data_IF_631216942124
#
_entry.id   IF_631216942124
#
_cell.length_a   1.000
_cell.length_b   1.000
_cell.length_c   1.000
_cell.angle_alpha   90.00
_cell.angle_beta   90.00
_cell.angle_gamma   90.00
#
_symmetry.space_group_name_H-M   'P 1'
#
loop_
_entity.id
_entity.type
_entity.pdbx_description
1 polymer ?
#
# COMPACT_ATOMS: atom_id res chain seq x y z
N UNK A 1 -26.90 0.74 -17.04
CA UNK A 1 -25.42 1.35 -16.57
C UNK A 1 -24.90 0.34 -15.21
N UNK A 2 -23.89 -0.27 -14.74
CA UNK A 2 -23.75 -0.84 -13.66
C UNK A 2 -22.63 0.21 -13.73
N UNK A 3 -22.78 0.91 -12.31
CA UNK A 3 -21.87 1.76 -12.23
C UNK A 3 -20.27 1.11 -12.20
N UNK A 4 -19.12 1.84 -12.70
CA UNK A 4 -18.17 1.47 -13.04
C UNK A 4 -17.13 1.80 -11.74
N UNK A 5 -16.32 1.09 -11.27
CA UNK A 5 -15.19 0.89 -10.02
C UNK A 5 -14.52 2.18 -10.16
N UNK A 6 -14.49 2.88 -9.53
CA UNK A 6 -13.01 3.73 -9.46
C UNK A 6 -12.23 3.22 -8.30
N UNK A 7 -11.01 3.51 -8.82
CA UNK A 7 -9.97 3.31 -8.22
C UNK A 7 -9.34 1.35 -7.99
N UNK A 8 -8.62 1.14 -9.12
CA UNK A 8 -7.40 0.72 -8.93
C UNK A 8 -6.44 0.35 -10.57
N UNK A 9 -5.81 2.11 -10.69
CA UNK A 9 -4.83 1.65 -11.13
C UNK A 9 -3.61 1.35 -11.12
N UNK A 10 -3.26 0.00 -11.57
CA UNK A 10 -1.64 -0.13 -11.81
C UNK A 10 -1.36 0.31 -13.13
N UNK A 11 -0.25 1.26 -12.96
CA UNK A 11 0.16 2.50 -13.62
C UNK A 11 1.33 1.67 -14.81
N UNK A 12 0.87 1.88 -15.65
CA UNK A 12 1.03 1.89 -17.23
C UNK A 12 2.61 2.10 -17.50
N UNK A 13 3.31 1.58 -18.06
CA UNK A 13 4.42 2.00 -19.03
C UNK A 13 4.33 1.62 -20.51
N UNK A 14 3.81 2.38 -21.25
CA UNK A 14 4.07 2.32 -22.82
C UNK A 14 5.65 2.51 -23.14
N UNK A 15 6.38 1.48 -24.07
CA UNK A 15 7.23 0.94 -24.51
C UNK A 15 7.77 1.87 -26.21
N UNK A 16 8.20 2.59 -26.60
CA UNK A 16 8.55 2.98 -28.22
C UNK A 16 10.41 2.00 -28.24
N UNK A 17 10.17 1.31 -29.37
CA UNK A 17 11.36 0.48 -29.67
C UNK A 17 12.07 1.69 -30.36
N UNK A 18 13.44 1.79 -29.82
CA UNK A 18 14.27 2.87 -29.81
C UNK A 18 15.71 2.63 -31.36
N UNK A 19 14.94 2.74 -32.37
CA UNK A 19 15.99 2.20 -33.45
C UNK A 19 15.83 3.23 -34.23
N UNK A 20 16.25 4.67 -34.19
CA UNK A 20 16.08 5.81 -34.83
C UNK A 20 17.50 6.89 -34.35
N UNK A 21 17.92 7.39 -34.48
CA UNK A 21 19.17 8.16 -34.30
C UNK A 21 19.15 9.56 -33.62
N UNK A 22 19.56 10.30 -32.72
CA UNK A 22 19.15 11.25 -31.93
C UNK A 22 19.07 12.70 -33.22
N UNK A 23 17.79 13.07 -32.80
CA UNK A 23 17.73 14.73 -33.23
C UNK A 23 17.02 15.73 -32.07
N UNK A 24 18.68 16.54 -32.01
CA UNK A 24 18.28 17.76 -30.88
C UNK A 24 17.78 18.89 -31.73
N UNK A 25 16.63 19.55 -31.03
CA UNK A 25 15.84 20.27 -31.27
C UNK A 25 15.57 21.28 -30.36
N UNK A 26 16.49 22.56 -30.16
CA UNK A 26 15.92 23.57 -29.54
C UNK A 26 15.28 24.71 -29.72
N UNK A 27 14.05 25.36 -29.12
CA UNK A 27 13.05 25.85 -29.97
C UNK A 27 12.31 26.77 -28.58
N UNK A 28 12.92 27.70 -28.33
CA UNK A 28 12.56 28.51 -27.51
C UNK A 28 10.62 29.42 -27.58
N UNK A 29 10.28 29.43 -26.13
CA UNK A 29 8.69 29.93 -26.00
C UNK A 29 8.48 31.18 -26.62
N UNK A 30 7.48 31.83 -27.47
CA UNK A 30 6.55 32.85 -27.60
C UNK A 30 4.86 32.92 -27.34
N UNK A 31 4.32 33.07 -26.60
CA UNK A 31 3.08 34.16 -26.57
C UNK A 31 1.92 33.87 -27.90
N UNK A 32 0.54 33.79 -27.48
CA UNK A 32 -0.82 34.48 -27.80
C UNK A 32 -0.68 34.64 -29.27
N UNK A 33 -1.99 34.49 -29.67
CA UNK A 33 -2.28 34.72 -30.68
C UNK A 33 -4.22 34.70 -31.41
N UNK A 34 -5.05 35.45 -30.88
CA UNK A 34 -6.65 35.03 -31.81
C UNK A 34 -6.64 35.12 -33.01
N UNK A 35 -7.79 34.35 -34.12
CA UNK A 35 -8.73 35.07 -34.65
C UNK A 35 -9.77 34.15 -35.42
N UNK A 36 -10.48 34.38 -34.77
CA UNK A 36 -11.98 33.89 -35.57
C UNK A 36 -12.26 33.56 -37.21
N UNK A 37 -13.13 32.49 -37.32
CA UNK A 37 -14.38 32.67 -39.02
C UNK A 37 -13.56 32.11 -40.12
N UNK A 38 -14.55 31.81 -40.98
CA UNK A 38 -15.93 31.82 -41.24
C UNK A 38 -16.71 30.45 -41.62
N UNK A 39 -18.12 30.14 -41.26
CA UNK A 39 -18.98 29.20 -41.78
C UNK A 39 -19.36 29.04 -43.23
N UNK A 40 -19.84 28.08 -43.53
CA UNK A 40 -20.60 27.33 -44.41
C UNK A 40 -21.85 26.21 -43.82
N UNK A 41 -23.15 26.41 -44.09
CA UNK A 41 -23.92 25.27 -43.41
C UNK A 41 -24.50 24.43 -44.45
N UNK A 42 -25.13 23.55 -44.16
CA UNK A 42 -26.38 23.08 -44.49
C UNK A 42 -27.43 22.22 -43.78
N UNK A 43 -28.69 22.62 -43.47
CA UNK A 43 -29.85 22.40 -42.93
C UNK A 43 -30.72 21.12 -43.82
N UNK A 44 -31.30 20.08 -43.52
CA UNK A 44 -32.52 20.08 -42.39
C UNK A 44 -32.14 18.47 -41.80
N UNK A 45 -33.26 18.18 -40.66
CA UNK A 45 -34.37 18.61 -39.97
C UNK A 45 -34.14 17.59 -38.82
N UNK A 46 -34.97 17.67 -37.70
CA UNK A 46 -35.76 19.04 -36.78
C UNK A 46 -36.57 18.55 -35.90
N UNK A 47 -36.48 18.71 -34.66
CA UNK A 47 -37.79 18.97 -33.68
C UNK A 47 -36.96 19.50 -32.20
N UNK A 48 -38.02 20.46 -31.41
CA UNK A 48 -37.39 21.22 -30.72
C UNK A 48 -38.33 21.27 -29.74
N UNK A 49 -38.51 22.39 -28.58
CA UNK A 49 -39.10 22.42 -27.24
C UNK A 49 -39.11 21.68 -26.05
N UNK A 50 -39.25 22.12 -24.71
CA UNK A 50 -39.33 23.38 -24.66
C UNK A 50 -38.91 23.65 -22.75
N UNK A 51 -38.30 24.05 -22.01
CA UNK A 51 -38.05 24.30 -20.53
C UNK A 51 -39.71 25.09 -20.21
N UNK A 52 -39.46 24.07 -18.94
CA UNK A 52 -40.76 24.95 -17.80
C UNK A 52 -40.45 25.00 -16.55
N UNK A 53 -40.19 25.80 -15.74
CA UNK A 53 -40.19 25.72 -14.37
C UNK A 53 -41.30 25.46 -13.98
N UNK A 54 -41.98 24.80 -12.72
CA UNK A 54 -42.83 24.43 -12.04
C UNK A 54 -42.68 25.23 -10.76
N UNK A 55 -43.31 26.19 -10.15
CA UNK A 55 -43.55 26.80 -9.10
C UNK A 55 -45.01 26.27 -8.55
N UNK A 56 -45.00 25.77 -7.38
CA UNK A 56 -45.79 25.21 -6.58
C UNK A 56 -46.71 26.28 -5.75
N UNK A 57 -47.95 26.21 -5.52
CA UNK A 57 -49.06 27.49 -4.84
C UNK A 57 -49.54 26.22 -4.08
N UNK A 58 -49.20 26.56 -2.53
CA UNK A 58 -50.00 26.32 -1.24
C UNK A 58 -51.00 26.97 -0.49
N UNK A 59 -52.27 26.60 -1.10
CA UNK A 59 -53.55 26.93 -0.66
C UNK A 59 -54.91 26.40 -0.76
N UNK A 60 -54.41 25.18 -0.44
CA UNK A 60 -55.99 24.17 0.26
C UNK A 60 -55.42 23.01 0.92
N UNK A 61 -56.60 22.48 1.42
CA UNK A 61 -56.92 20.95 2.50
C UNK A 61 -56.53 21.26 3.60
N UNK A 62 -57.03 20.68 4.50
CA UNK A 62 -57.74 21.31 6.01
C UNK A 62 -57.15 20.54 6.85
N UNK A 63 -57.08 21.34 8.52
CA UNK A 63 -56.00 20.67 9.65
C UNK A 63 -57.46 19.96 10.35
N UNK A 64 -57.23 18.78 10.53
CA UNK A 64 -57.21 17.80 11.60
C UNK A 64 -56.95 16.62 12.21
N UNK A 65 -56.06 16.42 13.49
CA UNK A 65 -56.01 15.56 14.18
C UNK A 65 -56.07 13.85 13.76
N UNK A 66 -55.01 13.10 14.52
CA UNK A 66 -54.20 13.40 15.80
C UNK A 66 -52.56 13.32 16.45
N UNK A 67 -52.09 13.70 17.18
CA UNK A 67 -50.46 13.40 17.38
C UNK A 67 -50.35 12.37 18.05
N UNK A 68 -51.16 11.43 17.82
CA UNK A 68 -50.73 10.17 18.44
C UNK A 68 -49.96 9.17 17.83
N UNK A 69 -49.67 9.10 16.71
CA UNK A 69 -48.98 7.96 16.25
C UNK A 69 -47.28 8.46 15.88
N UNK A 70 -47.01 9.45 15.53
CA UNK A 70 -45.72 9.79 15.67
C UNK A 70 -44.86 9.68 16.99
N UNK A 71 -45.26 8.99 18.03
CA UNK A 71 -44.13 8.59 19.01
C UNK A 71 -44.14 6.86 18.75
N UNK A 72 -45.15 6.34 18.28
CA UNK A 72 -44.59 5.14 17.92
C UNK A 72 -43.90 4.29 16.94
N UNK A 73 -43.36 5.48 16.18
CA UNK A 73 -42.15 4.81 14.74
C UNK A 73 -41.08 5.41 15.38
N UNK A 74 -40.49 5.96 16.41
CA UNK A 74 -40.06 6.89 17.21
C UNK A 74 -38.62 5.87 17.81
N UNK A 75 -39.02 5.07 18.46
CA UNK A 75 -39.00 4.18 19.52
C UNK A 75 -38.75 2.63 19.19
N UNK A 76 -38.96 2.49 17.36
CA UNK A 76 -38.79 1.20 16.90
C UNK A 76 -37.18 0.72 16.17
N UNK A 77 -36.61 1.66 16.01
CA UNK A 77 -35.16 1.50 15.26
C UNK A 77 -33.75 1.26 16.50
N UNK A 78 -34.05 0.85 17.92
CA UNK A 78 -33.18 0.80 18.41
C UNK A 78 -32.62 -0.52 19.01
N UNK A 79 -31.36 -1.05 18.66
CA UNK A 79 -30.88 -1.73 18.25
C UNK A 79 -31.14 -3.23 17.55
N UNK A 80 -30.47 -2.63 15.99
CA UNK A 80 -30.11 -2.98 15.15
C UNK A 80 -28.57 -3.09 15.90
N UNK A 81 -28.17 -4.66 16.45
CA UNK A 81 -26.92 -4.48 16.75
C UNK A 81 -26.03 -4.02 15.95
N UNK A 82 -25.32 -3.11 15.90
CA UNK A 82 -24.21 -2.45 15.05
C UNK A 82 -22.94 -3.86 15.00
N UNK A 83 -21.95 -4.48 14.12
CA UNK A 83 -21.41 -5.15 14.00
C UNK A 83 -19.86 -4.71 14.76
N UNK A 84 -20.56 -4.04 16.08
CA UNK A 84 -19.33 -3.73 17.20
C UNK A 84 -18.46 -4.93 16.58
N UNK A 85 -16.88 -4.71 15.75
CA UNK A 85 -15.70 -5.10 15.52
C UNK A 85 -15.70 -6.67 17.09
N UNK A 86 -16.33 -7.76 16.64
CA UNK A 86 -16.07 -8.90 17.26
C UNK A 86 -14.27 -8.72 18.05
N UNK A 87 -14.67 -8.73 19.28
CA UNK A 87 -13.66 -8.69 20.15
C UNK A 87 -12.49 -10.13 19.73
N UNK A 88 -12.06 -9.82 18.54
CA UNK A 88 -10.91 -11.63 18.51
C UNK A 88 -9.69 -11.15 18.65
N UNK A 89 -9.84 -11.58 20.38
CA UNK A 89 -8.45 -10.92 21.29
C UNK A 89 -7.28 -12.23 20.63
N UNK A 90 -7.78 -13.21 19.80
CA UNK A 90 -7.12 -14.30 19.09
C UNK A 90 -5.53 -13.21 18.30
N UNK A 91 -4.42 -13.39 18.93
CA UNK A 91 -3.65 -12.51 18.62
C UNK A 91 -2.91 -12.84 16.52
N UNK A 92 -3.66 -13.90 16.62
CA UNK A 92 -3.53 -14.53 15.39
C UNK A 92 -5.01 -14.91 14.70
N UNK A 93 -4.98 -14.91 13.17
CA UNK A 93 -6.06 -15.09 12.35
C UNK A 93 -5.79 -15.83 10.81
N UNK A 94 -6.42 -16.83 10.85
CA UNK A 94 -6.18 -17.71 9.50
C UNK A 94 -7.26 -17.07 8.43
N UNK A 95 -6.86 -17.03 7.57
CA UNK A 95 -7.46 -16.04 6.12
C UNK A 95 -7.03 -17.34 4.82
N UNK A 96 -7.68 -17.40 4.13
CA UNK A 96 -7.58 -17.41 2.67
C UNK A 96 -8.26 -16.56 1.76
N UNK A 97 -7.46 -15.85 0.73
CA UNK A 97 -8.03 -14.98 -0.12
C UNK A 97 -7.55 -15.04 -1.62
N UNK A 98 -7.99 -14.23 -2.42
CA UNK A 98 -7.71 -14.42 -3.98
C UNK A 98 -7.34 -13.43 -4.44
N UNK A 99 -6.39 -12.46 -4.39
CA UNK A 99 -5.58 -11.34 -5.26
C UNK A 99 -6.01 -11.88 -6.99
N UNK A 100 -7.27 -11.41 -7.32
CA UNK A 100 -8.00 -11.32 -8.75
C UNK A 100 -7.23 -10.21 -9.72
N UNK A 101 -6.54 -10.65 -10.48
CA UNK A 101 -5.78 -9.49 -11.68
C UNK A 101 -6.51 -9.66 -12.95
N UNK A 102 -7.22 -8.79 -13.48
CA UNK A 102 -8.00 -9.13 -14.91
C UNK A 102 -7.30 -7.79 -15.70
N UNK A 103 -6.95 -8.30 -16.67
CA UNK A 103 -5.92 -7.38 -18.15
C UNK A 103 -7.25 -7.46 -19.46
N UNK A 104 -7.25 -6.44 -19.77
CA UNK A 104 -8.49 -5.94 -20.47
C UNK A 104 -7.07 -5.58 -22.27
N UNK A 105 -7.19 -6.51 -22.69
CA UNK A 105 -5.63 -5.93 -23.90
C UNK A 105 -7.29 -5.41 -25.11
N UNK A 106 -6.44 -4.51 -25.49
CA UNK A 106 -6.88 -4.07 -27.05
C UNK A 106 -6.39 -5.50 -28.30
N UNK A 107 -7.24 -5.39 -29.16
CA UNK A 107 -6.88 -6.02 -30.35
C UNK A 107 -5.38 -5.96 -30.68
N UNK A 108 -4.97 -5.00 -30.68
CA UNK A 108 -4.10 -4.72 -30.96
C UNK A 108 -2.61 -4.65 -30.00
N UNK A 109 -3.15 -5.71 -28.65
CA UNK A 109 -1.83 -5.29 -27.65
C UNK A 109 -1.06 -6.78 -27.99
N UNK A 110 0.37 -6.89 -28.27
CA UNK A 110 0.96 -7.41 -28.65
C UNK A 110 1.74 -8.42 -27.60
N UNK A 111 2.00 -8.14 -26.54
CA UNK A 111 2.38 -8.40 -25.28
C UNK A 111 2.28 -7.59 -24.06
N UNK A 112 2.05 -8.65 -22.85
CA UNK A 112 1.82 -8.00 -21.32
C UNK A 112 2.68 -8.36 -20.71
N UNK A 113 3.82 -7.43 -19.48
CA UNK A 113 4.50 -7.92 -19.16
C UNK A 113 4.55 -7.68 -17.45
N UNK A 114 3.44 -8.19 -16.50
CA UNK A 114 3.66 -7.66 -15.12
C UNK A 114 4.39 -8.90 -14.32
N UNK A 115 4.77 -7.36 -13.29
CA UNK A 115 5.21 -8.01 -12.07
C UNK A 115 4.84 -7.67 -10.92
N UNK A 116 4.29 -8.62 -9.58
CA UNK A 116 3.86 -8.14 -8.79
C UNK A 116 4.51 -8.48 -7.43
N UNK A 117 4.81 -8.28 -6.46
CA UNK A 117 4.65 -8.45 -5.08
C UNK A 117 3.94 -9.70 -4.82
N UNK A 118 4.50 -10.64 -4.04
CA UNK A 118 3.53 -11.90 -3.49
C UNK A 118 4.16 -12.36 -1.95
N UNK A 119 3.08 -12.67 -1.16
CA UNK A 119 3.50 -12.64 0.27
C UNK A 119 4.39 -13.45 0.37
N UNK A 120 4.85 -13.28 1.66
CA UNK A 120 6.25 -14.27 2.31
C UNK A 120 5.76 -14.38 3.73
N UNK A 121 6.20 -16.07 3.93
CA UNK A 121 5.93 -15.85 5.55
C UNK A 121 7.34 -14.73 6.33
N UNK A 122 7.00 -13.94 7.33
CA UNK A 122 7.71 -13.13 7.90
C UNK A 122 7.18 -13.19 9.11
N UNK A 123 8.27 -13.66 10.26
CA UNK A 123 8.47 -13.87 11.45
C UNK A 123 7.50 -12.99 12.34
N UNK A 124 6.67 -13.34 13.30
CA UNK A 124 6.16 -12.48 14.18
C UNK A 124 5.05 -11.55 13.80
N UNK A 125 4.70 -12.00 12.07
CA UNK A 125 3.69 -10.89 11.53
C UNK A 125 3.02 -12.08 10.39
N UNK A 126 3.02 -13.03 9.25
CA UNK A 126 2.32 -13.81 9.20
C UNK A 126 3.25 -14.46 8.55
N UNK A 127 2.29 -15.53 8.47
CA UNK A 127 2.51 -17.38 8.09
C UNK A 127 2.42 -17.66 7.24
N UNK A 128 2.51 -18.18 5.65
CA UNK A 128 2.38 -18.19 4.66
C UNK A 128 2.55 -19.50 4.07
N UNK A 129 1.37 -20.20 4.16
CA UNK A 129 0.93 -21.77 3.88
C UNK A 129 1.21 -22.32 3.18
N UNK A 130 0.77 -21.39 1.97
CA UNK A 130 -0.14 -22.14 0.37
C UNK A 130 0.01 -20.60 -0.08
N UNK A 131 0.14 -20.65 -1.68
CA UNK A 131 0.47 -19.92 -2.77
C UNK A 131 -0.02 -20.47 -3.82
N UNK A 132 -0.68 -20.44 -4.22
CA UNK A 132 -2.10 -21.31 -5.73
C UNK A 132 -2.02 -19.75 -7.18
N UNK A 133 -1.66 -20.49 -8.03
CA UNK A 133 -1.65 -19.60 -9.40
C UNK A 133 -2.66 -20.04 -10.42
N UNK A 134 -3.94 -19.33 -10.90
CA UNK A 134 -4.62 -19.57 -12.01
C UNK A 134 -3.67 -19.96 -13.25
N UNK A 135 -2.47 -18.83 -13.14
CA UNK A 135 -1.67 -19.24 -14.60
C UNK A 135 0.08 -19.09 -13.49
N UNK A 136 0.82 -19.91 -14.17
CA UNK A 136 2.03 -20.24 -13.97
C UNK A 136 2.70 -18.90 -14.11
N UNK A 137 3.53 -18.34 -12.52
CA UNK A 137 4.81 -17.18 -13.09
C UNK A 137 5.61 -17.47 -14.00
N UNK A 138 6.15 -16.91 -14.82
CA UNK A 138 7.12 -16.77 -16.18
C UNK A 138 8.91 -17.18 -14.58
N UNK A 139 8.93 -16.27 -14.09
CA UNK A 139 10.05 -16.22 -12.68
C UNK A 139 9.32 -15.64 -11.59
N UNK A 140 9.15 -16.68 -10.51
CA UNK A 140 9.50 -16.15 -8.84
C UNK A 140 11.11 -15.70 -8.75
N UNK A 141 11.34 -14.71 -8.17
CA UNK A 141 12.57 -14.09 -7.64
C UNK A 141 12.45 -12.83 -5.76
N UNK A 142 13.49 -12.96 -5.28
CA UNK A 142 13.92 -12.27 -3.94
C UNK A 142 14.83 -11.03 -4.33
N UNK A 143 14.09 -10.32 -3.95
CA UNK A 143 15.47 -8.55 -3.95
C UNK A 143 14.79 -7.95 -2.65
N UNK A 144 15.93 -7.69 -2.06
CA UNK A 144 15.67 -6.66 -1.15
C UNK A 144 14.49 -7.02 0.24
N UNK A 145 14.39 -8.67 0.77
CA UNK A 145 13.95 -8.55 1.07
C UNK A 145 12.67 -9.22 0.56
N UNK A 146 12.05 -8.60 -0.38
CA UNK A 146 10.62 -8.72 -1.19
C UNK A 146 10.81 -10.20 -1.97
N UNK A 147 9.74 -10.48 -2.25
CA UNK A 147 9.48 -11.95 -3.28
C UNK A 147 8.39 -11.29 -4.22
N UNK A 148 8.84 -11.39 -5.55
CA UNK A 148 8.27 -11.06 -6.63
C UNK A 148 7.83 -11.97 -7.68
N UNK A 149 6.76 -11.82 -8.42
CA UNK A 149 6.48 -12.99 -9.09
C UNK A 149 6.18 -12.20 -10.60
N UNK A 150 6.91 -12.81 -11.38
CA UNK A 150 6.72 -12.23 -13.08
C UNK A 150 5.78 -12.94 -14.36
N UNK A 151 4.79 -12.46 -14.57
CA UNK A 151 3.71 -12.88 -15.97
C UNK A 151 4.16 -12.52 -17.27
N UNK A 152 4.35 -13.14 -18.16
CA UNK A 152 4.38 -12.47 -19.48
C UNK A 152 3.13 -13.17 -19.58
N UNK A 153 2.28 -12.24 -21.01
CA UNK A 153 1.26 -12.97 -21.76
C UNK A 153 1.48 -12.22 -22.97
N UNK A 154 1.75 -13.16 -24.00
CA UNK A 154 1.98 -12.97 -25.76
C UNK A 154 0.28 -12.93 -26.19
N UNK A 155 0.64 -12.37 -27.38
CA UNK A 155 -0.82 -11.71 -27.97
C UNK A 155 -2.03 -12.25 -27.61
N UNK A 156 -2.27 -11.67 -26.57
CA UNK A 156 -3.23 -11.90 -25.70
C UNK A 156 -4.60 -11.69 -26.07
N UNK A 157 -5.55 -12.32 -26.88
CA UNK A 157 -6.61 -11.73 -28.03
C UNK A 157 -7.82 -11.78 -27.33
N UNK A 158 -8.14 -11.35 -25.68
CA UNK A 158 -9.23 -11.33 -24.90
C UNK A 158 -8.74 -11.16 -23.57
N UNK A 159 -9.76 -10.91 -22.50
CA UNK A 159 -9.75 -10.52 -21.16
C UNK A 159 -8.70 -11.84 -20.62
N UNK A 160 -7.74 -11.50 -20.01
CA UNK A 160 -7.07 -12.44 -19.13
C UNK A 160 -6.87 -12.19 -17.58
N UNK A 161 -7.38 -13.57 -16.72
CA UNK A 161 -7.62 -13.67 -15.56
C UNK A 161 -6.87 -14.22 -14.98
N UNK A 162 -5.25 -13.83 -14.09
CA UNK A 162 -4.87 -13.80 -13.29
C UNK A 162 -5.07 -14.20 -11.83
N UNK A 163 -5.30 -14.80 -11.14
CA UNK A 163 -5.90 -15.23 -9.78
C UNK A 163 -4.85 -15.68 -9.04
N UNK A 164 -4.27 -14.93 -8.15
CA UNK A 164 -3.32 -15.58 -6.77
C UNK A 164 -4.33 -15.82 -5.71
N UNK A 165 -4.71 -17.13 -5.30
CA UNK A 165 -4.64 -17.37 -4.09
C UNK A 165 -3.54 -17.92 -3.18
N UNK A 166 -4.35 -17.45 -1.62
CA UNK A 166 -3.28 -17.24 -0.59
C UNK A 166 -3.84 -17.78 0.25
N UNK A 167 -3.12 -18.90 1.27
CA UNK A 167 -3.62 -18.91 2.80
C UNK A 167 -2.73 -19.01 3.34
N UNK A 168 -3.06 -18.01 4.41
CA UNK A 168 -1.87 -17.68 5.70
C UNK A 168 -2.46 -17.39 7.19
N UNK A 169 -1.48 -17.50 7.98
CA UNK A 169 -2.16 -16.85 9.52
C UNK A 169 -1.54 -15.65 10.00
N UNK A 170 -2.45 -14.70 9.70
CA UNK A 170 -1.89 -12.88 10.24
C UNK A 170 -2.03 -12.54 11.34
N UNK A 171 -0.87 -12.29 12.33
CA UNK A 171 0.00 -11.92 13.50
C UNK A 171 -0.44 -10.63 13.97
N UNK A 172 -0.72 -10.43 14.97
CA UNK A 172 -0.65 -8.66 15.13
C UNK A 172 0.71 -8.56 15.77
N UNK A 173 0.94 -7.53 15.19
CA UNK A 173 2.35 -7.44 15.27
C UNK A 173 2.65 -5.56 16.05
N UNK A 174 1.20 -5.55 17.03
CA UNK A 174 1.02 -4.45 17.93
C UNK A 174 1.87 -4.54 19.15
N UNK A 175 2.15 -3.02 19.83
CA UNK A 175 3.03 -3.33 20.93
C UNK A 175 2.61 -4.41 21.93
N UNK A 176 1.21 -4.41 22.26
CA UNK A 176 0.93 -5.42 23.24
C UNK A 176 1.31 -6.86 22.91
N UNK A 177 0.93 -7.33 21.73
CA UNK A 177 1.14 -8.43 21.19
C UNK A 177 3.13 -8.90 20.93
N UNK A 178 4.25 -7.69 20.66
CA UNK A 178 5.40 -8.22 20.44
C UNK A 178 5.83 -8.04 21.63
N UNK A 179 5.69 -7.08 22.60
CA UNK A 179 6.13 -6.95 24.00
C UNK A 179 5.83 -8.24 24.64
N UNK A 180 4.52 -8.93 24.54
CA UNK A 180 4.22 -10.26 25.29
C UNK A 180 4.74 -11.45 24.90
N UNK A 181 5.63 -10.98 23.18
CA UNK A 181 6.15 -12.45 22.91
C UNK A 181 8.05 -12.24 23.44
N UNK A 182 8.13 -11.48 23.58
CA UNK A 182 9.70 -11.08 23.68
C UNK A 182 9.85 -11.03 25.25
N UNK A 183 9.19 -11.05 26.02
CA UNK A 183 8.73 -11.71 27.42
C UNK A 183 8.90 -13.61 27.86
N UNK A 184 8.32 -13.95 26.63
CA UNK A 184 8.20 -15.63 26.71
C UNK A 184 9.61 -16.14 25.29
N UNK A 185 10.39 -15.37 25.24
CA UNK A 185 11.34 -16.00 24.31
C UNK A 185 12.82 -15.58 25.14
N UNK A 186 13.66 -16.15 25.58
CA UNK A 186 14.90 -16.23 25.61
C UNK A 186 16.11 -16.39 24.53
N UNK A 187 15.38 -16.07 23.55
CA UNK A 187 15.85 -16.28 22.44
C UNK A 187 15.97 -14.55 22.24
N UNK A 188 17.07 -14.01 21.92
CA UNK A 188 17.50 -13.02 21.76
C UNK A 188 16.86 -12.37 20.51
N UNK A 189 16.83 -13.52 19.39
CA UNK A 189 16.54 -13.15 17.99
C UNK A 189 14.93 -12.66 17.93
N UNK A 190 14.09 -13.33 18.85
CA UNK A 190 13.02 -13.08 18.35
C UNK A 190 12.03 -11.43 18.62
N UNK A 191 11.47 -10.89 17.52
CA UNK A 191 10.96 -10.11 17.02
C UNK A 191 11.88 -9.08 16.33
N UNK A 192 13.36 -10.09 16.29
CA UNK A 192 14.15 -9.56 15.23
C UNK A 192 13.94 -9.38 13.79
N UNK A 193 12.95 -8.91 13.51
CA UNK A 193 12.75 -8.66 11.63
C UNK A 193 13.81 -8.28 11.03
N UNK A 194 15.06 -8.43 10.75
CA UNK A 194 16.16 -8.08 10.24
C UNK A 194 15.54 -8.13 8.38
N UNK A 195 14.51 -7.72 8.32
CA UNK A 195 14.75 -7.65 6.64
C UNK A 195 15.35 -6.95 6.28
N UNK A 196 16.03 -7.08 5.75
CA UNK A 196 17.64 -6.01 5.24
C UNK A 196 17.18 -4.65 4.51
N UNK A 197 17.83 -3.93 4.91
CA UNK A 197 17.60 -2.34 4.65
C UNK A 197 17.60 -2.90 3.20
N UNK A 198 16.95 -2.02 2.13
CA UNK A 198 17.49 -1.55 0.64
C UNK A 198 18.96 -2.01 0.51
N UNK A 199 19.58 -2.78 -0.14
CA UNK A 199 20.89 -2.91 -0.71
C UNK A 199 21.17 -1.86 -1.44
N UNK A 200 21.33 -0.68 -1.52
CA UNK A 200 21.26 0.24 -2.70
C UNK A 200 21.26 2.00 -1.62
N UNK A 201 22.36 1.87 -1.58
CA UNK A 201 22.78 3.29 -1.09
C UNK A 201 23.62 3.75 -1.56
N UNK A 202 23.56 4.18 -3.07
CA UNK A 202 23.82 5.72 -3.27
C UNK A 202 22.73 6.36 -3.53
N UNK A 203 22.69 7.62 -2.92
CA UNK A 203 22.25 8.78 -3.20
C UNK A 203 22.84 9.46 -4.98
N UNK A 204 21.93 10.22 -5.28
CA UNK A 204 21.92 10.33 -6.99
C UNK A 204 22.84 11.47 -6.89
N UNK A 205 24.15 10.75 -7.67
CA UNK A 205 25.30 12.06 -7.73
C UNK A 205 24.75 13.17 -8.91
N UNK A 206 24.12 14.37 -8.25
CA UNK A 206 24.04 15.42 -9.30
C UNK A 206 25.31 15.76 -10.16
N UNK A 207 25.18 16.20 -11.45
CA UNK A 207 26.17 15.21 -12.66
C UNK A 207 26.84 17.32 -12.20
N UNK A 208 28.00 17.50 -11.65
CA UNK A 208 28.61 18.69 -11.09
C UNK A 208 30.53 18.06 -11.05
N UNK A 209 30.20 17.35 -10.04
CA UNK A 209 31.37 17.49 -8.82
C UNK A 209 32.66 16.10 -9.73
N UNK A 210 32.79 16.21 -10.82
CA UNK A 210 34.21 16.07 -11.87
C UNK A 210 35.34 16.64 -11.94
N UNK A 211 35.83 16.90 -10.16
CA UNK A 211 37.14 17.34 -10.14
C UNK A 211 38.13 16.83 -9.58
N UNK A 212 38.84 15.85 -10.39
CA UNK A 212 39.66 14.87 -9.30
C UNK A 212 40.58 14.84 -8.86
N UNK A 213 41.02 13.90 -7.86
CA UNK A 213 42.93 13.24 -7.64
C UNK A 213 42.70 12.46 -7.10
N UNK A 214 43.81 11.73 -7.69
CA UNK A 214 44.44 10.50 -7.54
C UNK A 214 45.23 10.38 -5.87
N UNK A 215 45.24 9.06 -5.07
CA UNK A 215 46.44 8.58 -5.04
C UNK A 215 46.28 7.15 -4.08
N UNK A 216 46.81 6.14 -4.75
CA UNK A 216 47.81 4.99 -4.14
C UNK A 216 47.52 4.52 -2.91
N UNK A 217 47.43 3.27 -2.78
CA UNK A 217 48.23 2.50 -0.91
C UNK A 217 47.47 1.56 -0.36
N UNK A 218 48.19 0.56 -0.73
CA UNK A 218 47.56 -0.70 -0.27
C UNK A 218 48.40 -0.77 0.91
N UNK A 219 48.03 -1.52 2.56
CA UNK A 219 48.31 -2.67 2.45
C UNK A 219 47.17 -3.46 3.34
N UNK A 220 47.76 -4.87 3.86
CA UNK A 220 47.00 -5.93 4.41
C UNK A 220 47.80 -6.39 5.83
N UNK A 221 46.38 -6.33 7.00
CA UNK A 221 46.76 -7.01 8.07
C UNK A 221 45.38 -7.41 8.80
N UNK A 222 44.59 -8.30 9.28
CA UNK A 222 44.03 -9.04 9.64
C UNK A 222 44.89 -9.57 11.41
N UNK A 223 44.21 -9.36 12.16
CA UNK A 223 44.08 -10.17 13.67
C UNK A 223 42.57 -10.70 14.17
N UNK A 224 42.97 -12.04 14.32
CA UNK A 224 41.71 -12.61 14.81
C UNK A 224 41.70 -11.99 16.26
N UNK A 225 40.14 -11.65 16.62
CA UNK A 225 40.30 -11.54 18.26
C UNK A 225 38.86 -11.20 18.23
N UNK A 226 37.71 -12.05 19.46
CA UNK A 226 36.50 -11.01 20.49
C UNK A 226 35.13 -11.17 19.84
N UNK A 227 34.61 -12.03 19.29
CA UNK A 227 33.30 -12.13 19.19
C UNK A 227 32.22 -11.89 20.24
N UNK A 228 32.12 -10.43 20.44
CA UNK A 228 30.57 -10.06 21.19
C UNK A 228 30.75 -8.52 21.09
N UNK A 229 31.50 -7.28 20.44
CA UNK A 229 31.52 -5.98 20.28
C UNK A 229 30.59 -5.86 18.93
N UNK A 230 30.89 -7.11 17.65
CA UNK A 230 31.00 -7.20 16.19
C UNK A 230 29.11 -6.88 16.08
N UNK A 231 28.45 -8.01 16.83
CA UNK A 231 27.03 -8.36 16.39
C UNK A 231 25.92 -7.13 16.91
N UNK A 232 26.65 -5.98 18.15
CA UNK A 232 26.09 -5.09 18.84
C UNK A 232 26.26 -3.91 17.52
N UNK A 233 26.95 -3.98 16.98
CA UNK A 233 27.89 -2.80 15.71
C UNK A 233 27.28 -3.04 14.53
N UNK A 234 27.08 -4.34 14.29
CA UNK A 234 26.36 -4.96 12.89
C UNK A 234 24.99 -4.59 13.17
N UNK A 235 24.10 -4.88 14.27
CA UNK A 235 22.83 -4.48 14.55
C UNK A 235 22.49 -2.63 14.43
N UNK A 236 23.87 -1.78 15.26
CA UNK A 236 23.61 -0.55 14.99
C UNK A 236 23.57 -0.10 13.18
N UNK A 237 24.57 -0.68 12.28
CA UNK A 237 25.01 -0.25 11.18
C UNK A 237 23.08 -0.97 10.33
N UNK A 238 23.12 -1.87 10.70
CA UNK A 238 21.68 -2.25 10.22
C UNK A 238 20.34 -1.42 10.33
N UNK A 239 20.14 -1.19 11.59
CA UNK A 239 19.82 0.27 12.14
C UNK A 239 19.39 1.73 11.34
N UNK A 240 20.69 2.22 11.31
CA UNK A 240 21.10 3.28 10.86
C UNK A 240 20.45 3.52 9.82
N UNK A 241 20.59 2.45 8.71
CA UNK A 241 20.22 2.57 7.30
C UNK A 241 18.65 2.80 7.40
N UNK A 242 18.20 2.54 8.72
CA UNK A 242 16.10 3.24 8.51
C UNK A 242 15.89 4.64 9.33
N UNK A 243 17.26 4.90 9.24
CA UNK A 243 16.80 6.39 9.99
C UNK A 243 17.41 7.52 8.65
N UNK A 244 17.71 6.96 7.50
CA UNK A 244 18.27 8.51 5.99
C UNK A 244 16.97 8.52 5.58
N UNK A 245 16.84 10.02 5.23
CA UNK A 245 15.93 10.35 4.20
C UNK A 245 15.81 9.81 3.08
N UNK A 246 14.73 10.22 2.48
CA UNK A 246 14.53 9.27 0.91
C UNK A 246 13.40 10.13 -0.08
N UNK A 247 13.26 9.48 -0.96
CA UNK A 247 11.87 10.71 -1.83
C UNK A 247 10.87 9.93 -0.89
N UNK A 248 9.34 10.73 -0.42
CA UNK A 248 8.53 10.31 -0.20
C UNK A 248 8.50 10.11 2.07
N UNK A 249 10.10 9.93 2.04
CA UNK A 249 10.67 10.16 3.47
C UNK A 249 11.47 10.76 4.19
N UNK A 250 10.80 11.95 3.73
CA UNK A 250 12.51 13.37 3.80
C UNK A 250 11.92 13.76 5.44
N UNK A 251 13.04 12.95 6.06
CA UNK A 251 12.96 12.83 7.61
C UNK A 251 14.46 14.03 7.23
N UNK A 252 14.71 14.82 6.58
CA UNK A 252 15.50 15.91 6.42
C UNK A 252 14.80 17.43 6.56
N UNK A 253 13.76 17.63 5.95
CA UNK A 253 13.09 18.28 5.85
C UNK A 253 13.11 19.74 7.25
N UNK A 254 13.22 20.88 7.08
CA UNK A 254 13.22 21.96 8.01
C UNK A 254 11.74 21.53 8.71
N UNK A 255 10.85 21.71 8.24
CA UNK A 255 9.44 21.80 8.79
C UNK A 255 9.22 20.48 9.71
N UNK A 256 9.44 19.32 9.45
CA UNK A 256 9.50 18.39 10.07
C UNK A 256 10.50 18.33 10.92
N UNK A 257 11.55 18.53 10.87
CA UNK A 257 12.57 18.98 12.69
C UNK A 257 12.18 19.75 13.15
N UNK A 258 11.90 20.97 12.58
CA UNK A 258 11.23 21.71 13.76
C UNK A 258 9.94 21.56 14.72
N UNK A 259 9.25 20.69 13.92
CA UNK A 259 7.99 19.83 14.90
C UNK A 259 8.68 18.36 15.70
N UNK A 260 9.49 18.11 15.45
CA UNK A 260 9.88 17.34 16.08
C UNK A 260 11.38 17.59 17.25
N UNK A 261 12.08 18.77 17.10
CA UNK A 261 12.66 19.49 17.86
C UNK A 261 11.63 20.27 19.22
N UNK A 262 10.43 20.14 19.15
CA UNK A 262 9.45 20.63 19.59
C UNK A 262 8.84 19.73 20.63
N UNK A 263 9.03 18.34 20.30
CA UNK A 263 8.53 17.14 21.13
C UNK A 263 9.54 16.82 22.44
N UNK A 264 9.32 17.36 23.59
CA UNK A 264 9.88 17.00 24.77
C UNK A 264 9.28 15.72 25.69
N UNK A 265 9.39 15.13 24.78
CA UNK A 265 9.33 13.41 25.10
C UNK A 265 10.71 12.58 25.39
N UNK A 266 11.59 11.86 26.06
CA UNK A 266 13.05 11.57 26.27
C UNK A 266 12.76 10.18 26.04
N UNK A 267 11.64 9.29 26.31
CA UNK A 267 11.21 8.29 25.99
C UNK A 267 11.02 7.91 24.68
N UNK A 268 11.10 6.85 24.28
CA UNK A 268 11.02 6.53 22.78
C UNK A 268 9.57 6.21 22.57
N UNK A 269 9.13 5.14 23.57
CA UNK A 269 7.79 5.00 23.58
C UNK A 269 6.92 6.23 23.34
N UNK A 270 7.56 7.16 24.37
CA UNK A 270 6.16 8.25 24.48
C UNK A 270 6.58 9.14 23.22
N UNK A 271 7.54 9.01 22.95
CA UNK A 271 8.21 10.09 21.32
C UNK A 271 7.03 9.62 20.32
N UNK A 272 7.01 8.52 20.37
CA UNK A 272 6.44 7.47 18.94
C UNK A 272 4.78 8.32 19.42
N UNK A 273 4.34 8.41 20.60
CA UNK A 273 2.77 8.76 21.19
C UNK A 273 2.76 9.97 20.53
N UNK A 274 3.98 11.38 21.00
CA UNK A 274 3.59 12.75 20.39
C UNK A 274 3.85 12.18 19.27
N UNK A 275 4.39 11.42 18.14
CA UNK A 275 4.79 11.71 16.66
C UNK A 275 3.23 11.66 16.16
N UNK A 276 2.51 10.05 16.84
CA UNK A 276 1.46 10.21 16.44
C UNK A 276 0.41 10.70 16.50
N UNK A 277 0.34 11.43 17.43
CA UNK A 277 -0.53 13.02 17.70
C UNK A 277 -0.52 14.24 16.90
N UNK A 278 0.99 14.50 16.39
CA UNK A 278 1.21 14.99 15.08
C UNK A 278 0.97 15.24 14.16
N UNK A 279 1.44 13.85 13.81
CA UNK A 279 0.71 13.28 12.64
C UNK A 279 -0.78 13.53 12.20
N UNK A 280 -1.77 12.88 13.06
CA UNK A 280 -2.98 12.78 13.48
C UNK A 280 -4.15 14.59 13.07
N UNK A 281 -2.84 15.30 14.13
CA UNK A 281 -3.48 16.76 13.99
C UNK A 281 -3.08 17.50 12.21
N UNK A 282 -2.08 17.12 12.31
CA UNK A 282 -1.33 17.52 11.07
C UNK A 282 -1.68 17.05 9.81
N UNK A 283 -2.56 16.00 9.23
CA UNK A 283 -2.76 15.63 8.35
C UNK A 283 -4.34 15.33 8.14
N UNK A 284 -5.39 15.82 7.26
CA UNK A 284 -6.25 15.58 7.30
C UNK A 284 -6.42 14.25 6.04
N UNK A 285 -7.35 13.03 6.50
CA UNK A 285 -7.60 12.33 4.94
C UNK A 285 -8.36 12.75 3.95
N UNK A 286 -8.53 12.54 2.85
CA UNK A 286 -9.23 13.23 1.89
C UNK A 286 -9.46 11.88 0.49
N UNK A 287 -9.04 10.46 1.06
CA UNK A 287 -9.64 9.36 0.22
C UNK A 287 -8.48 9.44 -0.39
N UNK A 288 -8.46 8.09 -1.72
CA UNK A 288 -7.45 8.00 -2.41
C UNK A 288 -6.96 9.45 -3.46
N UNK A 289 -5.73 9.22 -3.92
CA UNK A 289 -5.20 10.12 -4.75
C UNK A 289 -4.43 9.40 -5.74
N UNK A 290 -4.03 9.75 -6.94
CA UNK A 290 -3.28 9.28 -7.98
C UNK A 290 -1.86 10.06 -7.85
N UNK A 291 -1.67 10.58 -6.98
CA UNK A 291 -0.03 11.74 -6.98
C UNK A 291 0.24 11.28 -5.47
N UNK A 292 1.27 10.63 -5.06
CA UNK A 292 2.25 10.58 -3.87
C UNK A 292 2.21 11.64 -3.72
N UNK A 293 1.87 12.47 -2.43
CA UNK A 293 2.76 14.05 -2.06
C UNK A 293 4.00 13.62 -0.84
N UNK A 294 4.02 12.51 -0.30
CA UNK A 294 5.60 12.13 0.52
C UNK A 294 5.40 13.17 1.94
N UNK A 295 6.13 12.69 2.69
CA UNK A 295 5.83 13.33 4.12
C UNK A 295 6.19 15.01 3.90
N UNK A 296 6.98 15.44 2.94
CA UNK A 296 7.01 16.70 3.48
C UNK A 296 6.46 17.74 2.81
N UNK A 297 5.89 17.19 1.82
CA UNK A 297 4.68 18.21 0.96
C UNK A 297 3.26 17.46 1.92
N UNK A 298 3.03 16.64 2.27
CA UNK A 298 1.97 16.25 2.76
C UNK A 298 2.02 17.35 4.36
N UNK A 299 3.08 17.58 5.06
CA UNK A 299 3.12 18.06 6.07
C UNK A 299 2.35 19.77 5.82
N UNK A 300 3.39 19.90 5.07
CA UNK A 300 2.94 21.32 4.26
C UNK A 300 1.19 21.35 3.90
N UNK A 301 0.58 20.58 3.03
CA UNK A 301 -0.13 20.35 2.57
C UNK A 301 -1.54 19.93 3.48
N UNK A 302 -1.21 19.88 4.36
CA UNK A 302 -2.26 19.17 5.48
C UNK A 302 -3.02 18.16 4.82
N UNK A 303 -2.96 17.25 4.05
CA UNK A 303 -3.47 16.39 3.55
C UNK A 303 -2.83 15.03 3.14
N UNK A 304 -3.48 13.77 2.92
CA UNK A 304 -3.18 12.94 2.03
C UNK A 304 -3.97 11.54 2.46
N UNK A 305 -4.05 10.33 1.90
CA UNK A 305 -4.52 9.01 2.15
C UNK A 305 -3.78 8.25 2.98
N UNK A 306 -3.87 6.93 3.07
CA UNK A 306 -2.74 5.92 4.06
C UNK A 306 -1.21 6.00 3.64
N UNK A 307 -0.88 6.16 2.42
CA UNK A 307 0.54 6.86 1.56
C UNK A 307 1.25 7.74 2.54
N UNK A 308 0.59 8.70 2.54
CA UNK A 308 0.85 10.12 3.35
C UNK A 308 1.01 10.10 5.04
N UNK A 309 0.10 9.56 5.05
CA UNK A 309 -0.13 9.31 6.89
C UNK A 309 0.91 8.49 7.33
N UNK A 310 1.23 6.86 6.73
CA UNK A 310 2.90 6.25 6.89
C UNK A 310 3.76 6.73 6.60
N UNK A 311 3.99 7.89 5.44
CA UNK A 311 4.98 8.57 5.30
C UNK A 311 5.48 9.50 6.39
N UNK A 312 4.58 10.41 6.40
CA UNK A 312 4.88 11.56 7.40
C UNK A 312 5.58 10.86 9.16
N UNK A 313 4.51 9.75 9.41
CA UNK A 313 4.84 8.97 10.33
C UNK A 313 6.62 8.56 10.55
N UNK A 314 6.66 7.60 9.29
CA UNK A 314 8.03 7.74 9.16
C UNK A 314 9.35 8.18 8.99
N UNK A 315 8.92 9.59 8.43
CA UNK A 315 10.20 10.79 8.42
C UNK A 315 9.90 11.09 9.70
N UNK A 316 8.92 11.60 10.48
CA UNK A 316 9.45 11.92 11.69
C UNK A 316 9.70 11.32 12.75
N UNK A 317 9.74 9.83 12.53
CA UNK A 317 10.68 8.77 13.17
C UNK A 317 12.04 8.85 13.13
N UNK A 318 12.30 8.96 11.89
CA UNK A 318 13.42 9.40 11.16
C UNK A 318 14.27 10.17 11.84
N UNK A 319 13.47 11.41 11.57
CA UNK A 319 14.11 12.70 12.04
C UNK A 319 14.50 12.60 13.93
N UNK A 320 12.99 11.83 14.50
CA UNK A 320 13.61 11.80 15.99
C UNK A 320 14.88 10.45 16.28
N UNK A 321 15.45 10.18 15.31
CA UNK A 321 16.61 9.54 15.75
C UNK A 321 15.59 7.90 15.84
N UNK A 322 14.61 7.76 15.73
CA UNK A 322 13.82 6.49 15.44
C UNK A 322 13.81 5.70 14.59
N UNK A 323 14.86 4.07 14.60
CA UNK A 323 14.50 3.90 12.98
C UNK A 323 12.91 2.72 12.77
N UNK A 324 12.57 3.35 11.54
CA UNK A 324 11.02 3.54 10.91
C UNK A 324 11.10 3.11 9.41
N UNK A 325 10.29 2.53 8.98
CA UNK A 325 9.96 2.16 7.60
C UNK A 325 8.20 2.08 7.00
N UNK A 326 7.96 1.94 5.68
CA UNK A 326 6.97 2.08 5.75
C UNK A 326 6.64 0.32 5.52
N UNK A 327 5.14 0.06 5.47
CA UNK A 327 5.13 -1.36 5.02
C UNK A 327 3.71 -0.93 3.78
N UNK A 328 3.59 -1.87 2.93
CA UNK A 328 2.66 -2.04 2.01
C UNK A 328 2.19 -3.24 1.57
N UNK A 329 0.89 -3.36 1.41
CA UNK A 329 0.28 -4.33 1.51
C UNK A 329 -0.90 -4.36 1.01
N UNK A 330 -2.03 -5.62 1.82
CA UNK A 330 -3.34 -5.91 2.02
C UNK A 330 -4.02 -5.54 3.50
N UNK A 331 -4.97 -4.70 3.11
CA UNK A 331 -6.34 -5.12 4.30
C UNK A 331 -7.11 -6.77 3.81
N UNK A 332 -6.99 -7.73 5.08
CA UNK A 332 -7.52 -8.79 4.44
C UNK A 332 -8.91 -8.88 5.61
N UNK A 333 -10.24 -7.58 4.97
CA UNK A 333 -11.08 -7.25 5.73
C UNK A 333 -12.38 -7.04 4.06
N UNK A 334 -13.20 -7.40 4.11
CA UNK A 334 -14.25 -6.88 3.35
C UNK A 334 -14.01 -5.34 2.98
N UNK A 335 -13.61 -5.11 1.39
CA UNK A 335 -13.70 -3.81 1.07
C UNK A 335 -14.70 -3.12 0.57
N UNK A 336 -15.11 -1.98 1.28
CA UNK A 336 -15.87 -1.41 0.27
C UNK A 336 -16.21 -0.91 -0.86
N UNK A 337 -17.25 -0.76 -1.43
CA UNK A 337 -17.41 -0.54 -2.85
C UNK A 337 -16.72 0.64 -3.32
N UNK A 338 -15.52 0.44 -4.63
CA UNK A 338 -14.67 2.03 -5.50
C UNK A 338 -14.13 2.28 -4.06
N UNK A 339 -13.58 1.70 -2.67
CA UNK A 339 -12.41 1.20 -2.45
C UNK A 339 -11.35 0.32 -2.79
N UNK A 340 -10.22 0.31 -2.11
CA UNK A 340 -8.83 -0.84 -2.36
C UNK A 340 -8.84 -1.99 -1.46
N UNK A 341 -8.18 -2.94 -1.49
CA UNK A 341 -7.48 -4.19 -0.36
C UNK A 341 -6.44 -3.08 0.14
N UNK A 342 -5.61 -2.59 -1.11
CA UNK A 342 -4.48 -1.85 -0.40
C UNK A 342 -4.05 -0.99 0.38
N UNK A 343 -3.02 -0.88 1.01
CA UNK A 343 -3.20 -0.37 2.34
C UNK A 343 -1.83 -0.06 2.79
N UNK A 344 -0.83 1.63 3.33
CA UNK A 344 0.44 1.24 3.75
C UNK A 344 0.16 1.49 4.67
N UNK A 345 1.19 1.17 5.88
CA UNK A 345 1.26 1.40 6.97
C UNK A 345 2.25 1.41 7.63
N UNK A 346 3.23 1.79 8.72
CA UNK A 346 4.63 1.92 9.21
C UNK A 346 4.88 0.65 10.14
N UNK A 347 5.94 0.51 10.61
CA UNK A 347 6.87 -0.09 11.40
C UNK A 347 8.09 0.97 12.10
N UNK A 348 8.13 0.59 13.83
CA UNK A 348 8.94 1.80 14.38
C UNK A 348 9.23 0.33 14.98
N UNK A 349 10.91 0.78 15.29
CA UNK A 349 12.10 0.13 16.09
C UNK A 349 11.68 0.32 17.47
N UNK A 350 11.93 -0.15 18.67
CA UNK A 350 12.07 0.28 19.81
C UNK A 350 12.66 -0.30 20.75
N UNK A 351 14.30 -0.55 21.13
CA UNK A 351 15.42 -1.32 21.57
C UNK A 351 14.84 -2.10 22.51
N UNK A 352 13.84 -2.11 23.29
CA UNK A 352 13.30 -3.13 24.40
C UNK A 352 12.44 -4.06 23.77
N UNK A 353 11.36 -3.52 22.51
CA UNK A 353 10.66 -4.22 22.08
C UNK A 353 10.77 -5.26 20.84
N UNK A 354 11.38 -4.53 19.73
CA UNK A 354 11.70 -4.44 18.53
C UNK A 354 11.12 -4.01 17.35
N UNK A 355 10.83 -4.43 16.17
CA UNK A 355 9.80 -3.46 15.28
C UNK A 355 8.67 -3.78 15.56
N UNK A 356 7.45 -2.52 16.25
CA UNK A 356 5.78 -2.60 15.99
C UNK A 356 5.38 -2.24 14.66
N UNK A 357 3.99 -2.82 14.66
CA UNK A 357 3.58 -2.50 13.89
C UNK A 357 3.05 -1.37 14.17
N UNK A 358 2.27 -0.21 13.14
CA UNK A 358 1.42 1.46 13.33
C UNK A 358 0.75 1.96 12.69
N UNK A 359 -0.27 2.08 12.66
CA UNK A 359 -1.40 2.60 11.30
C UNK A 359 -1.68 4.05 11.62
N UNK A 360 -0.81 4.89 11.44
CA UNK A 360 -1.14 6.20 11.78
C UNK A 360 -2.18 6.95 11.38
N UNK A 361 -3.03 6.27 10.08
CA UNK A 361 -4.31 6.79 9.57
C UNK A 361 -5.38 5.96 10.55
N UNK A 362 -5.45 4.94 10.73
CA UNK A 362 -6.54 4.05 11.64
C UNK A 362 -6.28 4.61 13.08
N UNK A 363 -5.02 4.87 13.31
CA UNK A 363 -4.64 5.90 14.72
C UNK A 363 -5.60 7.36 14.49
N UNK A 364 -5.49 7.96 13.51
CA UNK A 364 -5.87 9.42 13.60
C UNK A 364 -7.49 9.03 13.45
N UNK A 365 -7.86 8.01 12.81
CA UNK A 365 -9.35 7.62 13.01
C UNK A 365 -9.96 6.62 14.19
N UNK A 366 -9.24 6.71 15.20
CA UNK A 366 -9.75 6.14 16.37
C UNK A 366 -10.01 4.32 15.98
N UNK A 367 -9.81 3.84 14.91
CA UNK A 367 -10.07 2.29 14.92
C UNK A 367 -8.78 1.62 14.86
N UNK A 368 -8.00 2.12 15.58
CA UNK A 368 -6.46 1.46 16.17
C UNK A 368 -5.73 2.40 17.22
N UNK A 369 -4.50 1.71 17.87
CA UNK A 369 -3.62 2.48 18.65
C UNK A 369 -2.49 1.63 19.14
N UNK A 370 -1.64 2.34 19.05
CA UNK A 370 -0.28 1.49 19.35
C UNK A 370 -0.57 -0.23 19.98
N UNK A 371 -0.94 -0.14 20.83
CA UNK A 371 -1.44 -1.47 22.00
C UNK A 371 -2.17 -2.45 21.14
N UNK A 372 -3.20 -2.05 19.88
CA UNK A 372 -4.05 -2.92 19.39
C UNK A 372 -4.24 -2.45 17.92
N UNK A 373 -3.58 -3.48 17.11
CA UNK A 373 -4.16 -3.45 15.68
C UNK A 373 -5.04 -4.20 15.24
N UNK A 374 -5.71 -4.66 14.08
CA UNK A 374 -6.78 -5.52 13.61
C UNK A 374 -5.78 -6.84 12.98
N UNK A 375 -6.36 -8.05 12.99
CA UNK A 375 -5.08 -9.14 12.70
C UNK A 375 -5.75 -9.11 10.81
N UNK A 376 -5.78 -7.94 10.72
CA UNK A 376 -5.97 -7.66 8.85
C UNK A 376 -4.91 -7.30 8.24
N UNK A 377 -3.60 -7.43 8.82
CA UNK A 377 -2.51 -6.80 7.92
C UNK A 377 -1.74 -8.35 6.93
N UNK A 378 -1.64 -8.27 5.48
CA UNK A 378 -0.65 -8.81 4.87
C UNK A 378 0.05 -7.64 4.53
N UNK A 379 1.60 -7.72 4.51
CA UNK A 379 2.97 -7.38 4.18
C UNK A 379 3.28 -7.72 3.07
N UNK A 380 3.54 -6.97 2.00
CA UNK A 380 3.77 -7.24 0.61
C UNK A 380 5.14 -6.98 0.45
N UNK A 381 5.63 -5.37 0.82
CA UNK A 381 7.12 -5.21 0.95
C UNK A 381 6.97 -3.94 2.42
N UNK A 382 8.46 -3.69 2.28
CA UNK A 382 8.94 -2.58 3.49
C UNK A 382 9.66 -1.79 2.51
N UNK A 383 9.52 -1.11 1.30
CA UNK A 383 10.27 -0.89 0.38
C UNK A 383 9.47 0.40 0.11
N UNK A 384 9.75 1.58 0.22
CA UNK A 384 8.72 3.28 -0.50
C UNK A 384 8.67 3.35 -1.51
N UNK A 385 9.90 3.02 -2.26
CA UNK A 385 10.78 3.22 -3.07
C UNK A 385 11.09 1.64 -4.45
N UNK A 386 10.18 1.02 -4.55
CA UNK A 386 10.80 -0.07 -5.04
C UNK A 386 11.46 0.33 -6.38
N UNK A 387 12.67 0.04 -6.73
CA UNK A 387 12.88 0.42 -7.93
C UNK A 387 12.47 -0.97 -9.39
N UNK A 388 12.43 -2.30 -8.48
CA UNK A 388 11.60 -3.29 -9.23
C UNK A 388 10.24 -3.65 -9.39
N UNK A 389 9.69 -1.93 -8.58
CA UNK A 389 8.52 -1.84 -9.39
C UNK A 389 8.26 -0.58 -9.85
N UNK A 390 9.31 0.20 -10.96
CA UNK A 390 9.02 1.17 -11.11
C UNK A 390 9.23 2.47 -9.90
N UNK A 391 8.82 1.99 -8.84
CA UNK A 391 8.17 2.89 -7.86
C UNK A 391 7.16 3.18 -7.62
N UNK A 392 6.43 1.95 -8.26
CA UNK A 392 5.03 1.56 -7.73
C UNK A 392 4.78 0.70 -6.59
N UNK A 393 3.50 0.80 -5.89
CA UNK A 393 4.08 0.01 -4.50
C UNK A 393 3.51 -2.00 -4.57
N UNK A 394 2.78 -2.17 -5.29
CA UNK A 394 2.08 -3.95 -4.88
C UNK A 394 2.67 -4.13 -6.31
N UNK A 395 2.61 -3.56 -7.78
CA UNK A 395 2.89 -4.18 -8.98
C UNK A 395 2.84 -3.06 -9.88
N UNK A 396 3.37 -3.72 -11.26
CA UNK A 396 4.03 -2.70 -12.03
C UNK A 396 3.43 -3.71 -13.52
N UNK A 397 3.43 -3.18 -14.96
CA UNK A 397 3.31 -3.58 -16.28
C UNK A 397 3.80 -2.70 -17.30
N UNK A 398 4.37 -3.38 -18.23
CA UNK A 398 4.41 -3.06 -19.38
C UNK A 398 3.98 -3.68 -20.26
N UNK A 399 2.84 -2.82 -21.38
CA UNK A 399 2.88 -3.54 -22.69
C UNK A 399 3.41 -3.26 -23.96
N UNK A 400 3.35 -3.82 -25.21
CA UNK A 400 3.64 -3.09 -26.56
C UNK A 400 2.28 -3.97 -27.04
N UNK A 401 2.12 -2.57 -28.42
CA UNK A 401 1.20 -2.53 -29.17
C UNK A 401 0.44 -1.40 -28.74
N UNK A 402 -0.94 -2.02 -28.68
CA UNK A 402 -2.46 -0.83 -28.27
C UNK A 402 -2.49 -0.84 -27.28
N UNK A 403 -3.00 0.00 -25.83
CA UNK A 403 -3.70 0.00 -24.42
C UNK A 403 -4.00 -0.62 -23.84
N UNK A 404 -3.81 -1.49 -22.83
CA UNK A 404 -4.80 -2.12 -21.92
C UNK A 404 -5.00 -1.43 -20.79
N UNK A 405 -6.95 -2.06 -20.82
CA UNK A 405 -7.15 -1.57 -19.02
C UNK A 405 -6.64 -2.96 -18.27
N UNK A 406 -6.97 -2.35 -16.64
CA UNK A 406 -6.01 -3.42 -15.41
C UNK A 406 -7.22 -3.32 -14.49
N UNK A 407 -7.69 -4.33 -14.24
CA UNK A 407 -8.75 -4.34 -12.29
C UNK A 407 -8.29 -5.56 -11.79
N UNK A 408 -7.81 -4.61 -10.55
CA UNK A 408 -7.59 -6.14 -9.48
C UNK A 408 -8.86 -6.19 -8.54
N UNK A 409 -8.83 -6.83 -7.45
CA UNK A 409 -9.76 -7.43 -6.72
C UNK A 409 -9.02 -8.13 -5.74
N UNK A 410 -9.58 -8.03 -4.73
CA UNK A 410 -9.45 -8.97 -3.42
C UNK A 410 -10.98 -9.84 -3.64
N UNK A 411 -10.94 -11.15 -3.15
CA UNK A 411 -11.69 -12.04 -2.85
C UNK A 411 -11.56 -12.95 -1.57
N UNK A 412 -12.35 -12.75 -0.52
CA UNK A 412 -12.52 -13.20 0.81
C UNK A 412 -12.83 -14.94 0.55
N UNK A 413 -12.19 -15.67 1.15
CA UNK A 413 -12.97 -17.07 0.85
C UNK A 413 -13.46 -17.22 2.70
N UNK A 414 -14.20 -18.01 2.86
CA UNK A 414 -14.63 -18.44 4.18
C UNK A 414 -14.06 -19.62 4.31
N UNK A 415 -13.17 -19.81 5.27
CA UNK A 415 -12.70 -21.50 5.62
C UNK A 415 -13.38 -22.49 5.89
N UNK A 416 -14.63 -22.30 5.36
CA UNK A 416 -15.74 -23.22 5.66
C UNK A 416 -15.95 -24.28 4.35
N UNK A 417 -15.71 -23.14 3.16
CA UNK A 417 -15.71 -23.42 1.99
C UNK A 417 -14.50 -24.32 0.97
N UNK A 418 -13.46 -24.22 1.95
CA UNK A 418 -12.07 -24.28 1.50
C UNK A 418 -12.23 -26.25 1.43
N UNK A 419 -12.22 -26.69 2.75
CA UNK A 419 -12.01 -27.85 3.47
C UNK A 419 -12.83 -28.96 2.50
N UNK A 420 -13.90 -28.38 2.27
CA UNK A 420 -15.32 -29.31 1.38
C UNK A 420 -14.62 -29.62 -0.48
N UNK A 421 -13.58 -28.48 -0.54
CA UNK A 421 -13.39 -28.62 -1.99
C UNK A 421 -11.87 -29.48 -2.03
N UNK A 422 -10.91 -29.43 -0.82
CA UNK A 422 -10.13 -30.38 -0.07
C UNK A 422 -10.80 -31.26 -0.67
N UNK A 423 -11.70 -31.91 0.44
CA UNK A 423 -12.46 -33.52 0.51
C UNK A 423 -12.50 -33.68 -0.96
N UNK A 424 -13.52 -32.93 -1.36
CA UNK A 424 -13.98 -33.25 -3.15
C UNK A 424 -12.81 -33.89 -3.86
N UNK A 425 -11.51 -32.93 -4.31
CA UNK A 425 -10.02 -33.46 -4.54
C UNK A 425 -9.33 -35.02 -3.93
N UNK A 426 -9.79 -34.96 -2.73
CA UNK A 426 -8.94 -36.25 -2.18
C UNK A 426 -9.93 -37.27 -2.40
N UNK A 427 -11.51 -37.38 -2.94
CA UNK A 427 -12.25 -37.96 -3.16
C UNK A 427 -11.68 -38.50 -4.64
N UNK A 428 -11.64 -37.38 -5.55
CA UNK A 428 -11.55 -38.01 -6.61
C UNK A 428 -9.87 -37.92 -7.12
N UNK A 429 -8.87 -38.10 -6.21
CA UNK A 429 -7.81 -38.49 -6.33
C UNK A 429 -7.61 -39.98 -5.85
N UNK A 430 -8.53 -40.61 -5.16
CA UNK A 430 -8.50 -41.93 -5.08
C UNK A 430 -8.78 -42.80 -6.15
N UNK A 431 -8.00 -43.65 -6.83
CA UNK A 431 -8.56 -44.50 -7.83
C UNK A 431 -9.00 -45.70 -6.79
N UNK A 432 -10.58 -45.88 -7.25
CA UNK A 432 -11.37 -47.12 -6.94
C UNK A 432 -10.66 -48.42 -7.14
N UNK A 433 -9.73 -48.96 -5.99
CA UNK A 433 -9.48 -50.64 -6.46
C UNK A 433 -10.34 -51.11 -6.55
N UNK A 434 -11.26 -51.61 -7.46
CA UNK A 434 -12.26 -52.92 -7.43
C UNK A 434 -11.23 -54.00 -7.67
N UNK A 435 -11.76 -54.98 -7.37
CA UNK A 435 -11.84 -56.18 -7.31
C UNK A 435 -12.32 -57.30 -7.57
#
# INVERSE_FOLDING_TARGET
MRPTNACDVANAERWYDRDEPNAIANGRSRTMGSCTATTTASTTNGRYLERRRATVDLSAIPVAIPVAICVALLLASISAPSMAAQDDDAAERRVTFTIRNRFLPSPGTESITWTTLIPTTIPDRQLVHRIDYSHRPQRIFRRHGNTYATFELKEPRGPVVIDITVTADLLRGDLRTVSARRVRSDDADAGRDLTSPPDDVPYEVTPSDYSGRSDTGANDASPEGTTTSDDASAESLRLDAWLVSEKYLEADDTAIREAIDAIDQPEPLDRVRAILALVGERLRYVGFQEESLGAARAFEERRGDCSEFADLFVAACRAAGLPARTCDGLLIAPVPTGDTARHKWAEVYLTEVGWVEVDPLRIAKRTATLHRMPNEYLRLSHLRNDRTLNGYEVAYYRYRGEPIEFENELLLHDPAELDDRSDQERRRGSPESDR
#
